data_IF_067581567549
#
_entry.id   IF_067581567549
#
_cell.length_a   1.000
_cell.length_b   1.000
_cell.length_c   1.000
_cell.angle_alpha   90.00
_cell.angle_beta   90.00
_cell.angle_gamma   90.00
#
_symmetry.space_group_name_H-M   'P 1'
#
loop_
_entity.id
_entity.type
_entity.pdbx_description
1 polymer ?
#
# COMPACT_ATOMS: atom_id res chain seq x y z
N UNK A 1 3.93 0.77 9.41
CA UNK A 1 3.73 2.32 9.09
C UNK A 1 2.33 2.23 8.55
N UNK A 2 0.95 2.66 9.40
CA UNK A 2 -0.29 3.29 8.76
C UNK A 2 0.36 4.26 7.50
N UNK A 3 -1.09 5.11 6.96
CA UNK A 3 -0.59 6.53 6.79
C UNK A 3 -0.49 7.54 7.34
N UNK A 4 0.27 8.44 7.53
CA UNK A 4 0.26 9.45 8.17
C UNK A 4 -0.86 10.48 7.70
N UNK A 5 -1.91 10.61 7.28
CA UNK A 5 -3.06 11.21 7.16
C UNK A 5 -4.26 10.42 7.82
N UNK A 6 -4.91 11.75 9.02
CA UNK A 6 -6.22 10.95 9.41
C UNK A 6 -7.17 12.19 9.55
N UNK A 7 -8.13 12.20 9.33
CA UNK A 7 -9.35 13.06 8.65
C UNK A 7 -9.82 13.03 10.33
N UNK A 8 -9.16 14.76 10.76
CA UNK A 8 -9.91 14.69 11.95
C UNK A 8 -8.96 14.91 13.06
N UNK A 9 -7.80 14.64 12.29
CA UNK A 9 -6.33 14.97 13.15
C UNK A 9 -5.71 16.27 12.99
N UNK A 10 -4.99 16.61 14.00
CA UNK A 10 -4.43 18.10 13.42
C UNK A 10 -3.78 18.54 12.24
N UNK A 11 -4.51 19.34 11.32
CA UNK A 11 -4.31 19.79 9.95
C UNK A 11 -2.46 19.73 9.68
N UNK A 12 -1.85 20.46 10.80
CA UNK A 12 -0.18 20.68 10.79
C UNK A 12 0.35 19.59 11.50
N UNK A 13 -0.37 18.40 12.07
CA UNK A 13 0.13 17.09 11.88
C UNK A 13 0.35 16.76 10.79
N UNK A 14 -0.86 16.36 10.27
CA UNK A 14 -0.59 15.65 9.09
C UNK A 14 0.06 16.04 8.14
N UNK A 15 0.22 17.43 8.12
CA UNK A 15 1.37 18.17 7.14
C UNK A 15 2.60 17.46 7.14
N UNK A 16 3.21 17.87 8.80
CA UNK A 16 4.46 17.43 8.95
C UNK A 16 5.04 16.05 8.58
N UNK A 17 3.85 14.78 9.11
CA UNK A 17 4.08 13.47 9.00
C UNK A 17 3.75 13.37 7.55
N UNK A 18 3.17 13.94 6.71
CA UNK A 18 3.38 13.77 5.11
C UNK A 18 4.12 14.15 4.55
N UNK A 19 5.04 15.30 5.19
CA UNK A 19 6.32 15.82 4.27
C UNK A 19 7.50 14.88 4.85
N UNK A 20 7.43 14.51 6.09
CA UNK A 20 8.64 13.25 6.78
C UNK A 20 8.58 12.18 6.04
N UNK A 21 6.99 10.93 5.65
CA UNK A 21 7.46 9.97 5.00
C UNK A 21 7.54 10.59 3.31
N UNK A 22 7.21 11.82 3.32
CA UNK A 22 7.74 11.88 1.32
C UNK A 22 9.39 12.24 1.27
N UNK A 23 10.15 12.89 2.30
CA UNK A 23 11.22 12.65 2.65
C UNK A 23 12.01 11.38 2.44
N UNK A 24 11.51 10.61 3.71
CA UNK A 24 12.00 9.49 3.97
C UNK A 24 12.04 8.66 2.83
N UNK A 25 10.87 8.52 2.06
CA UNK A 25 10.62 7.50 1.22
C UNK A 25 11.61 7.87 -0.37
N UNK A 26 11.58 9.08 -0.19
CA UNK A 26 12.21 9.64 -1.68
C UNK A 26 13.27 8.62 -2.23
N UNK A 27 14.16 8.17 -1.68
CA UNK A 27 15.08 7.09 -2.08
C UNK A 27 14.77 6.07 -3.40
N UNK A 28 13.46 5.64 -2.33
CA UNK A 28 12.73 4.36 -3.23
C UNK A 28 12.13 4.83 -4.82
N UNK A 29 12.40 6.29 -5.35
CA UNK A 29 11.66 6.61 -6.14
C UNK A 29 12.15 5.57 -7.20
N UNK A 30 11.22 5.44 -8.23
CA UNK A 30 12.16 4.59 -9.41
C UNK A 30 12.31 2.99 -8.83
N UNK A 31 12.54 2.86 -7.98
CA UNK A 31 13.34 1.75 -7.57
C UNK A 31 12.74 0.56 -8.02
N UNK A 32 13.04 -0.58 -8.68
CA UNK A 32 12.55 -2.29 -8.85
C UNK A 32 12.44 -2.89 -7.42
N UNK A 33 11.28 -2.91 -6.98
CA UNK A 33 11.15 -3.62 -5.92
C UNK A 33 9.83 -5.19 -6.06
N UNK A 34 10.25 -6.20 -5.67
CA UNK A 34 9.95 -7.35 -5.91
C UNK A 34 8.45 -7.91 -5.31
N UNK A 35 8.43 -7.36 -4.16
CA UNK A 35 7.48 -7.38 -3.43
C UNK A 35 7.22 -6.80 -2.11
N UNK A 36 6.19 -5.85 -2.43
CA UNK A 36 6.14 -4.29 -1.61
C UNK A 36 4.81 -4.67 -0.55
N UNK A 37 5.00 -5.24 1.27
CA UNK A 37 3.87 -5.51 1.75
C UNK A 37 3.66 -4.34 2.60
N UNK A 38 2.61 -3.36 2.24
CA UNK A 38 1.84 -2.20 2.47
C UNK A 38 0.66 -2.25 3.57
N UNK A 39 0.40 -1.45 4.53
CA UNK A 39 -0.70 -1.45 5.35
C UNK A 39 -1.97 -0.84 3.98
N UNK A 40 -2.78 -1.81 4.20
CA UNK A 40 -4.47 -1.23 3.71
C UNK A 40 -5.23 -1.67 4.79
N UNK A 41 -5.36 -0.58 5.78
CA UNK A 41 -5.87 -0.64 6.49
C UNK A 41 -7.65 -0.20 6.48
N UNK A 42 -8.55 -1.01 6.72
CA UNK A 42 -10.03 -0.72 6.80
C UNK A 42 -10.16 0.05 7.75
N UNK A 43 -9.88 0.48 8.95
CA UNK A 43 -10.21 1.10 10.23
C UNK A 43 -9.77 2.40 10.03
N UNK A 44 -8.94 3.08 9.02
CA UNK A 44 -8.91 3.91 8.42
C UNK A 44 -9.70 4.29 7.31
N UNK A 45 -10.58 3.88 6.55
CA UNK A 45 -11.46 4.34 6.14
C UNK A 45 -10.79 4.55 4.59
N UNK A 46 -11.38 6.17 3.83
CA UNK A 46 -10.40 6.05 2.62
C UNK A 46 -9.15 6.63 2.81
N UNK A 47 -8.86 6.98 4.06
CA UNK A 47 -7.27 7.50 4.12
C UNK A 47 -6.47 6.25 4.53
N UNK A 48 -6.35 5.34 4.79
CA UNK A 48 -6.03 4.28 4.36
C UNK A 48 -5.41 3.76 3.06
N UNK A 49 -6.49 4.13 2.15
CA UNK A 49 -5.98 3.92 0.67
C UNK A 49 -4.20 4.92 0.20
N UNK A 50 -4.31 5.84 1.20
CA UNK A 50 -3.39 6.85 0.69
C UNK A 50 -1.57 6.53 0.61
N UNK A 51 -1.28 5.46 1.68
CA UNK A 51 0.01 4.96 1.88
C UNK A 51 0.49 3.71 0.65
N UNK A 52 -0.71 3.05 0.45
CA UNK A 52 -0.52 2.28 -0.97
C UNK A 52 -0.29 2.64 -2.21
N UNK A 53 -1.39 4.07 -2.47
CA UNK A 53 -1.48 4.22 -3.40
C UNK A 53 0.37 5.33 -3.91
N UNK A 54 0.61 5.98 -2.80
CA UNK A 54 1.79 6.47 -2.14
C UNK A 54 2.68 5.93 -3.25
N UNK A 55 3.09 4.57 -2.45
CA UNK A 55 4.83 3.68 -2.78
C UNK A 55 4.23 2.99 -4.16
N UNK A 56 2.83 2.32 -4.19
CA UNK A 56 2.45 1.93 -5.82
C UNK A 56 2.83 2.79 -6.98
N UNK A 57 2.72 4.00 -6.90
CA UNK A 57 2.87 5.87 -7.99
C UNK A 57 4.61 6.01 -7.45
N UNK A 58 4.90 5.81 -6.45
CA UNK A 58 6.30 6.18 -6.28
C UNK A 58 7.60 5.16 -6.52
N UNK A 59 7.08 4.10 -6.24
CA UNK A 59 8.41 2.82 -6.87
C UNK A 59 7.81 2.08 -8.18
N UNK A 60 8.83 1.14 -8.79
CA UNK A 60 8.37 0.24 -9.83
C UNK A 60 7.76 -1.34 -8.49
N UNK A 61 6.89 -1.17 -8.18
CA UNK A 61 6.93 -2.48 -7.38
C UNK A 61 5.86 -3.25 -8.42
N UNK A 62 6.63 -4.50 -8.57
CA UNK A 62 5.89 -5.66 -9.13
C UNK A 62 4.76 -6.34 -8.40
N UNK A 63 4.66 -6.44 -7.23
CA UNK A 63 3.45 -7.81 -6.22
C UNK A 63 3.32 -6.61 -5.42
N UNK A 64 2.07 -6.04 -4.91
CA UNK A 64 1.50 -5.63 -3.94
C UNK A 64 1.12 -6.62 -2.64
N UNK A 65 1.37 -6.88 -1.64
CA UNK A 65 0.64 -7.67 -0.61
C UNK A 65 0.13 -6.74 0.30
N UNK A 66 -1.45 -6.67 0.69
CA UNK A 66 -1.76 -5.61 1.56
C UNK A 66 -1.94 -6.54 3.12
N UNK A 67 -1.40 -5.71 3.56
CA UNK A 67 -1.87 -6.36 5.33
C UNK A 67 -2.25 -5.49 6.17
N UNK A 68 -2.57 -6.34 7.47
CA UNK A 68 -3.00 -5.04 8.93
C UNK A 68 -4.76 -4.65 8.39
N UNK A 69 -5.00 -6.00 7.28
CA UNK A 69 -6.77 -6.13 6.67
C UNK A 69 -7.69 -6.54 7.77
N UNK A 70 -7.24 -6.64 9.39
CA UNK A 70 -8.32 -7.40 10.39
C UNK A 70 -9.44 -8.08 9.66
N UNK A 71 -9.39 -8.76 9.19
CA UNK A 71 -10.54 -10.12 8.54
C UNK A 71 -11.02 -9.17 7.68
N UNK A 72 -11.12 -8.04 6.87
CA UNK A 72 -11.98 -7.37 5.89
C UNK A 72 -11.02 -7.12 4.80
N UNK A 73 -10.47 -8.63 4.05
CA UNK A 73 -10.13 -8.66 2.83
C UNK A 73 -10.77 -8.17 2.13
N UNK A 74 -11.97 -7.99 1.97
CA UNK A 74 -12.63 -7.04 1.19
C UNK A 74 -12.64 -5.62 0.40
N UNK A 75 -11.97 -5.32 1.67
CA UNK A 75 -11.63 -3.89 1.63
C UNK A 75 -10.05 -3.27 0.15
N UNK A 76 -9.56 -4.77 -0.27
CA UNK A 76 -8.92 -4.59 -1.26
C UNK A 76 -9.20 -4.15 -2.64
N UNK A 77 -10.59 -4.41 -2.46
CA UNK A 77 -11.65 -4.52 -3.75
C UNK A 77 -11.85 -3.08 -3.94
N UNK A 78 -12.55 -2.73 -2.72
CA UNK A 78 -12.34 -1.34 -2.61
C UNK A 78 -11.24 -0.28 -3.06
N UNK A 79 -10.68 -0.29 -2.38
CA UNK A 79 -9.09 0.21 -3.56
C UNK A 79 -8.93 -0.09 -4.30
N UNK A 80 -8.72 -0.78 -4.92
CA UNK A 80 -8.70 -1.17 -6.27
C UNK A 80 -9.80 -0.75 -7.50
N UNK A 81 -11.13 -0.94 -6.77
CA UNK A 81 -12.44 -0.23 -7.12
C UNK A 81 -12.02 1.65 -7.75
N UNK A 82 -11.23 2.11 -6.87
CA UNK A 82 -11.04 3.55 -6.71
C UNK A 82 -9.76 3.65 -7.90
N UNK A 83 -8.50 2.44 -7.79
CA UNK A 83 -7.21 2.55 -8.60
C UNK A 83 -6.83 1.37 -9.39
N UNK A 84 -7.85 1.55 -10.29
CA UNK A 84 -7.93 0.08 -11.20
C UNK A 84 -6.63 -0.28 -11.94
N UNK A 85 -5.80 0.58 -12.06
CA UNK A 85 -4.46 -0.04 -12.84
C UNK A 85 -3.62 -0.60 -12.11
N UNK A 86 -3.66 -0.92 -10.43
CA UNK A 86 -2.99 -1.85 -9.41
C UNK A 86 -3.79 -2.77 -9.06
N UNK A 87 -4.50 -2.87 -10.02
CA UNK A 87 -5.37 -4.68 -9.32
C UNK A 87 -4.01 -5.72 -10.36
N UNK A 88 -3.61 -5.22 -11.58
CA UNK A 88 -2.57 -7.03 -11.74
C UNK A 88 -1.20 -6.86 -11.40
N UNK A 89 -1.21 -6.13 -10.22
CA UNK A 89 0.02 -5.78 -9.04
C UNK A 89 -0.31 -6.53 -8.09
N UNK A 90 -1.76 -6.52 -7.32
CA UNK A 90 -1.93 -6.93 -6.66
C UNK A 90 -1.97 -8.42 -5.94
N UNK A 91 -1.88 -8.96 -4.80
CA UNK A 91 -2.19 -10.14 -3.99
C UNK A 91 -3.63 -10.19 -3.54
N UNK A 92 -3.96 -11.14 -3.88
CA UNK A 92 -5.38 -10.98 -2.87
C UNK A 92 -5.39 -12.00 -1.79
N UNK A 93 -5.45 -11.12 -0.80
CA UNK A 93 -5.50 -12.22 0.84
C UNK A 93 -6.68 -12.38 1.08
N UNK A 94 -7.26 -13.56 0.84
CA UNK A 94 -8.96 -13.94 1.51
C UNK A 94 -9.21 -14.35 2.13
N UNK A 95 -7.76 -15.28 3.46
CA UNK A 95 -7.74 -15.66 4.48
C UNK A 95 -6.84 -15.45 5.27
N UNK A 96 -6.79 -15.75 6.87
CA UNK A 96 -5.88 -16.08 7.68
C UNK A 96 -4.64 -17.50 6.93
N UNK A 97 -4.03 -17.66 7.02
CA UNK A 97 -3.15 -18.74 7.20
C UNK A 97 -2.81 -18.92 5.53
N UNK A 98 -2.79 -17.92 4.85
CA UNK A 98 -2.74 -18.25 3.31
C UNK A 98 -1.53 -17.74 3.10
N UNK A 99 -1.10 -18.46 1.86
CA UNK A 99 0.13 -18.69 1.35
C UNK A 99 0.36 -18.45 0.31
N UNK A 100 1.27 -17.34 0.00
CA UNK A 100 1.60 -17.21 -1.60
C UNK A 100 2.73 -17.57 -1.37
N UNK A 101 3.11 -18.22 -3.37
CA UNK A 101 4.50 -18.17 -4.02
C UNK A 101 4.43 -17.43 -4.97
N UNK A 102 5.94 -16.31 -4.98
CA UNK A 102 6.21 -16.30 -5.89
C UNK A 102 7.78 -16.52 -6.64
N UNK A 103 7.68 -16.87 -8.18
CA UNK A 103 8.31 -16.98 -8.72
C UNK A 103 9.35 -15.98 -9.36
N UNK A 104 10.98 -16.32 -9.29
CA UNK A 104 11.91 -14.83 -9.87
C UNK A 104 11.60 -14.79 -11.14
N UNK A 105 11.57 -13.74 -11.28
CA UNK A 105 11.65 -12.97 -12.94
C UNK A 105 13.66 -13.87 -13.14
N UNK A 106 13.29 -13.95 -14.59
CA UNK A 106 14.81 -14.66 -14.73
C UNK A 106 15.38 -13.56 -15.54
N UNK A 107 16.08 -12.86 -14.91
CA UNK A 107 17.10 -11.43 -15.61
C UNK A 107 17.17 -11.86 -17.14
N UNK A 108 16.87 -10.94 -18.04
CA UNK A 108 16.94 -11.09 -19.49
C UNK A 108 17.26 -9.69 -19.98
#
# INVERSE_FOLDING_TARGET
LNWWHWEGEDPVWNRNMESYVRRYAEPLRGRKIDLAMLPLDPRLGEDGFRGPRYFLELADIRRFLPMHQWGNFNFTNQFLSCYTSFTSRTVYVNRVGQVFTFEEEADT
#
